data_IF_588957789339
#
_entry.id   IF_588957789339
#
_cell.length_a   1.000
_cell.length_b   1.000
_cell.length_c   1.000
_cell.angle_alpha   90.00
_cell.angle_beta   90.00
_cell.angle_gamma   90.00
#
_symmetry.space_group_name_H-M   'P 1'
#
loop_
_entity.id
_entity.type
_entity.pdbx_description
1 polymer ?
#
# COMPACT_ATOMS: atom_id res chain seq x y z
N UNK A 1 -19.38 -51.70 64.48
CA UNK A 1 -18.03 -51.61 64.19
C UNK A 1 -17.67 -51.31 62.45
N UNK A 2 -17.46 -50.34 62.56
CA UNK A 2 -16.31 -49.63 61.14
C UNK A 2 -17.18 -49.52 60.37
N UNK A 3 -17.21 -48.53 59.40
CA UNK A 3 -16.51 -47.43 58.35
C UNK A 3 -15.18 -48.11 57.34
N UNK A 4 -16.21 -47.72 56.38
CA UNK A 4 -15.17 -47.10 55.03
C UNK A 4 -14.22 -47.85 54.33
N UNK A 5 -14.20 -47.31 52.74
CA UNK A 5 -13.44 -47.20 51.90
C UNK A 5 -13.40 -47.78 50.64
N UNK A 6 -13.16 -47.50 49.36
CA UNK A 6 -12.64 -47.52 47.94
C UNK A 6 -12.04 -48.39 47.39
N UNK A 7 -11.96 -49.40 46.45
CA UNK A 7 -11.07 -49.77 45.68
C UNK A 7 -11.57 -49.51 44.18
N UNK A 8 -11.43 -48.89 42.95
CA UNK A 8 -10.87 -48.91 41.52
C UNK A 8 -9.42 -49.61 41.58
N UNK A 9 -9.76 -50.78 40.31
CA UNK A 9 -9.14 -50.06 39.01
C UNK A 9 -9.48 -50.73 37.78
N UNK A 10 -9.42 -50.31 36.62
CA UNK A 10 -9.43 -51.04 35.40
C UNK A 10 -10.29 -50.71 34.50
N UNK A 11 -9.89 -50.16 33.29
CA UNK A 11 -9.00 -50.28 32.20
C UNK A 11 -9.93 -50.36 30.88
N UNK A 12 -9.89 -49.64 29.41
CA UNK A 12 -9.92 -49.75 28.82
C UNK A 12 -11.25 -49.32 27.79
N UNK A 13 -11.36 -48.39 27.78
CA UNK A 13 -12.19 -47.66 26.63
C UNK A 13 -11.89 -46.20 25.99
N UNK A 14 -10.69 -46.26 25.37
CA UNK A 14 -10.13 -45.43 24.50
C UNK A 14 -9.39 -45.61 23.12
N UNK A 15 -10.62 -45.89 22.24
CA UNK A 15 -9.90 -46.00 20.78
C UNK A 15 -11.26 -45.19 19.84
N UNK A 16 -11.42 -44.20 19.23
CA UNK A 16 -11.63 -43.47 18.20
C UNK A 16 -11.36 -42.10 17.81
N UNK A 17 -10.69 -41.65 17.24
CA UNK A 17 -10.54 -40.14 16.54
C UNK A 17 -9.12 -39.31 17.05
N UNK A 18 -7.96 -39.43 16.92
CA UNK A 18 -7.34 -38.55 16.62
C UNK A 18 -7.18 -38.67 14.88
N UNK A 19 -6.56 -37.11 14.51
CA UNK A 19 -6.51 -36.46 13.50
C UNK A 19 -7.36 -35.43 12.87
N UNK A 20 -6.78 -34.29 13.32
CA UNK A 20 -7.95 -33.09 12.67
C UNK A 20 -7.88 -31.52 13.24
N UNK A 21 -7.65 -30.50 12.54
CA UNK A 21 -6.55 -29.10 12.58
C UNK A 21 -7.04 -28.54 13.88
N UNK A 22 -6.00 -27.45 13.92
CA UNK A 22 -6.16 -26.42 14.54
C UNK A 22 -7.52 -25.79 15.51
N UNK A 23 -7.19 -25.78 16.94
CA UNK A 23 -8.87 -25.38 17.89
C UNK A 23 -8.52 -24.33 18.63
N UNK A 24 -8.87 -22.93 18.45
CA UNK A 24 -8.99 -22.29 19.74
C UNK A 24 -10.31 -22.74 19.87
N UNK A 25 -10.25 -23.44 21.44
CA UNK A 25 -10.78 -24.42 21.91
C UNK A 25 -12.19 -23.31 22.88
N UNK A 26 -13.42 -23.21 21.86
CA UNK A 26 -14.85 -22.58 22.83
C UNK A 26 -15.72 -23.87 22.84
N UNK A 27 -16.48 -23.72 23.70
CA UNK A 27 -17.27 -25.03 23.93
C UNK A 27 -18.77 -24.64 24.30
N UNK A 28 -19.81 -25.37 23.57
CA UNK A 28 -21.19 -24.89 24.16
C UNK A 28 -22.55 -24.16 23.46
N UNK A 29 -22.88 -24.68 22.54
CA UNK A 29 -24.56 -25.09 22.05
C UNK A 29 -25.44 -24.23 22.53
N UNK A 30 -26.02 -23.52 21.65
CA UNK A 30 -27.89 -23.80 21.60
C UNK A 30 -27.90 -23.48 20.10
N UNK A 31 -29.16 -24.68 19.77
CA UNK A 31 -30.16 -24.66 18.59
C UNK A 31 -30.98 -23.67 18.73
N UNK A 32 -31.51 -22.74 17.23
CA UNK A 32 -32.30 -22.60 16.73
C UNK A 32 -32.43 -22.83 15.05
N UNK A 33 -33.34 -23.34 14.21
CA UNK A 33 -33.34 -23.60 12.87
C UNK A 33 -34.05 -22.14 12.67
N UNK A 34 -33.17 -21.74 11.64
CA UNK A 34 -33.17 -20.61 10.15
C UNK A 34 -34.12 -21.22 8.96
N UNK A 35 -34.50 -20.33 8.83
CA UNK A 35 -35.67 -21.07 7.26
C UNK A 35 -34.81 -20.95 6.25
N UNK A 36 -35.18 -21.54 4.96
CA UNK A 36 -35.04 -21.82 3.69
C UNK A 36 -35.77 -20.51 3.05
N UNK A 37 -34.88 -19.40 2.45
CA UNK A 37 -35.08 -18.26 1.73
C UNK A 37 -35.41 -19.16 0.21
N UNK A 38 -35.84 -19.51 -0.52
CA UNK A 38 -35.69 -19.98 -2.04
C UNK A 38 -34.91 -19.27 -2.83
N UNK A 39 -33.96 -19.65 -4.03
CA UNK A 39 -33.45 -18.59 -4.87
C UNK A 39 -34.09 -18.23 -6.01
N UNK A 40 -34.27 -17.00 -6.14
CA UNK A 40 -34.51 -15.88 -7.51
C UNK A 40 -33.60 -15.56 -8.17
N UNK A 41 -33.92 -16.32 -9.62
CA UNK A 41 -32.32 -16.10 -10.36
C UNK A 41 -33.18 -14.69 -10.87
N UNK A 42 -32.07 -13.72 -11.17
CA UNK A 42 -32.18 -12.38 -11.91
C UNK A 42 -32.20 -12.75 -13.44
N UNK A 43 -32.82 -12.50 -14.49
CA UNK A 43 -33.14 -12.10 -15.96
C UNK A 43 -32.24 -11.76 -16.53
N UNK A 44 -31.67 -12.58 -17.48
CA UNK A 44 -30.59 -12.02 -18.53
C UNK A 44 -30.67 -10.30 -19.06
N UNK A 45 -29.67 -9.50 -18.34
CA UNK A 45 -29.79 -8.32 -19.33
C UNK A 45 -29.14 -8.36 -20.80
N UNK A 46 -29.60 -7.97 -21.56
CA UNK A 46 -29.47 -7.87 -22.84
C UNK A 46 -28.53 -6.26 -23.09
N UNK A 47 -26.94 -6.85 -23.63
CA UNK A 47 -26.13 -6.62 -24.07
C UNK A 47 -26.24 -5.34 -25.08
N UNK A 48 -26.61 -4.14 -24.85
CA UNK A 48 -26.15 -3.46 -25.95
C UNK A 48 -25.11 -2.81 -26.10
N UNK A 49 -24.47 -3.53 -27.50
CA UNK A 49 -23.02 -3.02 -27.93
C UNK A 49 -22.93 -1.40 -28.30
N UNK A 50 -22.26 -0.52 -27.86
CA UNK A 50 -21.93 0.83 -27.88
C UNK A 50 -21.52 1.13 -29.49
N UNK A 51 -22.72 1.41 -30.11
CA UNK A 51 -21.87 2.27 -31.40
C UNK A 51 -20.50 2.84 -31.29
N UNK A 52 -19.83 2.27 -32.39
CA UNK A 52 -18.27 3.54 -32.70
C UNK A 52 -18.44 4.79 -32.39
N UNK A 53 -17.32 5.32 -31.25
CA UNK A 53 -17.90 6.83 -31.63
C UNK A 53 -16.94 7.35 -32.20
N UNK A 54 -16.95 8.20 -33.44
CA UNK A 54 -15.93 8.87 -33.95
C UNK A 54 -14.46 9.08 -33.36
N UNK A 55 -13.31 9.42 -34.00
CA UNK A 55 -12.15 8.72 -33.29
C UNK A 55 -12.67 10.47 -33.03
N UNK A 56 -11.94 10.83 -31.62
CA UNK A 56 -11.34 12.06 -30.94
C UNK A 56 -10.34 12.97 -31.73
N UNK A 57 -10.65 13.76 -32.75
CA UNK A 57 -9.80 14.93 -33.03
C UNK A 57 -8.90 15.49 -32.16
N UNK A 58 -7.41 14.54 -32.72
CA UNK A 58 -6.54 15.27 -31.60
C UNK A 58 -6.76 16.73 -31.76
N UNK A 59 -6.29 17.30 -30.69
CA UNK A 59 -7.12 18.46 -30.50
C UNK A 59 -5.87 19.58 -30.92
N UNK A 60 -5.81 20.07 -32.14
CA UNK A 60 -4.60 21.26 -32.72
C UNK A 60 -4.80 22.71 -32.41
N UNK A 61 -3.65 22.23 -31.95
CA UNK A 61 -3.16 23.86 -31.10
C UNK A 61 -3.11 25.19 -31.94
N UNK A 62 -4.04 25.83 -30.84
CA UNK A 62 -4.18 27.16 -31.67
C UNK A 62 -2.79 28.45 -32.03
N UNK A 63 -2.93 29.27 -32.52
CA UNK A 63 -1.87 30.16 -32.97
C UNK A 63 -0.63 30.77 -31.69
N UNK A 64 -1.97 30.95 -30.45
CA UNK A 64 -1.60 31.67 -29.44
C UNK A 64 -0.70 30.87 -28.37
N UNK A 65 -1.15 29.08 -28.37
CA UNK A 65 -0.56 28.40 -27.61
C UNK A 65 0.74 27.72 -28.34
N UNK A 66 0.79 28.04 -29.36
CA UNK A 66 1.97 27.76 -30.25
C UNK A 66 3.26 28.55 -29.81
N UNK A 67 3.05 29.85 -30.01
CA UNK A 67 3.68 31.30 -29.58
C UNK A 67 3.95 30.85 -28.18
N UNK A 68 3.15 30.72 -27.06
CA UNK A 68 3.31 30.65 -25.61
C UNK A 68 4.38 29.34 -25.33
N UNK A 69 4.38 28.44 -26.13
CA UNK A 69 5.34 26.96 -26.22
C UNK A 69 6.67 27.09 -26.58
N UNK A 70 6.64 27.97 -27.81
CA UNK A 70 7.84 28.96 -28.00
C UNK A 70 8.51 29.29 -27.17
N UNK A 71 7.57 30.34 -26.65
CA UNK A 71 8.10 31.54 -25.13
C UNK A 71 8.60 30.43 -23.85
N UNK A 72 8.09 29.38 -23.98
CA UNK A 72 8.34 28.43 -22.63
C UNK A 72 9.50 27.48 -23.25
N UNK A 73 9.81 26.82 -24.15
CA UNK A 73 11.08 26.50 -24.54
C UNK A 73 12.40 27.35 -24.95
N UNK A 74 12.14 28.81 -24.82
CA UNK A 74 12.82 29.82 -25.02
C UNK A 74 12.95 30.25 -23.37
N UNK A 75 12.25 29.76 -22.64
CA UNK A 75 12.99 30.32 -21.23
C UNK A 75 13.54 29.45 -20.80
N UNK A 76 13.45 27.74 -20.43
CA UNK A 76 14.43 26.73 -20.37
C UNK A 76 16.11 26.89 -21.11
N UNK A 77 15.56 27.43 -22.36
CA UNK A 77 17.00 27.39 -22.85
C UNK A 77 17.91 28.44 -22.52
N UNK A 78 17.57 29.61 -22.50
CA UNK A 78 17.92 31.05 -21.20
C UNK A 78 18.40 30.29 -19.78
N UNK A 79 17.66 29.48 -19.29
CA UNK A 79 17.97 28.97 -17.82
C UNK A 79 19.52 27.92 -18.00
N UNK A 80 18.87 26.98 -18.79
CA UNK A 80 19.75 25.90 -19.52
C UNK A 80 21.26 26.61 -19.75
N UNK A 81 21.26 27.83 -20.83
CA UNK A 81 21.97 28.85 -20.51
C UNK A 81 22.93 29.38 -19.79
N UNK A 82 22.37 29.61 -18.66
CA UNK A 82 22.80 30.60 -17.29
C UNK A 82 22.63 31.89 -17.19
N UNK A 83 21.78 32.69 -18.54
CA UNK A 83 21.38 33.91 -18.75
C UNK A 83 20.53 34.43 -18.13
N UNK A 84 21.03 35.16 -16.74
CA UNK A 84 19.94 35.76 -16.11
C UNK A 84 19.03 36.96 -16.75
N UNK A 85 19.90 37.74 -17.89
CA UNK A 85 19.40 38.56 -18.25
C UNK A 85 18.26 38.31 -19.36
N UNK A 86 18.50 37.22 -20.22
CA UNK A 86 17.77 36.80 -21.45
C UNK A 86 16.38 35.70 -20.58
N UNK A 87 16.34 35.41 -19.45
CA UNK A 87 15.43 34.62 -18.26
C UNK A 87 14.92 35.74 -18.16
N UNK A 88 15.06 37.29 -17.14
CA UNK A 88 14.36 37.85 -17.02
C UNK A 88 13.67 38.72 -18.14
N UNK A 89 14.14 38.89 -19.29
CA UNK A 89 13.63 38.99 -20.38
C UNK A 89 12.13 38.35 -20.58
N UNK A 90 11.93 36.86 -20.72
CA UNK A 90 10.54 36.61 -20.61
C UNK A 90 9.62 36.98 -19.65
N UNK A 91 9.53 37.55 -18.25
CA UNK A 91 8.86 38.16 -17.80
C UNK A 91 8.23 40.06 -18.22
N UNK A 92 7.18 40.21 -17.41
CA UNK A 92 6.14 41.15 -17.48
C UNK A 92 7.22 42.42 -16.78
N UNK A 93 7.86 43.91 -16.93
CA UNK A 93 8.23 44.72 -15.88
C UNK A 93 7.93 44.95 -14.62
N UNK A 94 6.94 44.13 -14.40
CA UNK A 94 6.35 44.28 -12.94
C UNK A 94 6.04 42.37 -12.74
N UNK A 95 6.84 41.34 -12.87
CA UNK A 95 6.49 39.93 -13.10
C UNK A 95 6.70 39.87 -11.31
N UNK A 96 5.83 38.67 -11.15
CA UNK A 96 6.36 38.19 -10.09
C UNK A 96 6.68 36.61 -9.61
N UNK A 97 7.52 36.51 -8.90
CA UNK A 97 7.87 34.72 -8.61
C UNK A 97 7.82 34.62 -7.43
N UNK A 98 6.87 33.66 -6.45
CA UNK A 98 6.61 33.23 -5.79
C UNK A 98 7.44 31.75 -5.49
N UNK A 99 8.57 31.51 -4.50
CA UNK A 99 9.70 30.25 -4.82
C UNK A 99 8.15 29.38 -3.78
N UNK A 100 9.43 28.28 -3.73
CA UNK A 100 8.52 27.09 -2.97
C UNK A 100 8.63 27.54 -1.30
N UNK A 101 9.33 28.22 -0.79
CA UNK A 101 10.01 28.64 0.48
C UNK A 101 9.26 30.14 0.61
N UNK A 102 7.99 30.23 -0.06
CA UNK A 102 6.96 31.46 -0.13
C UNK A 102 7.71 32.73 0.07
N UNK A 103 8.73 32.85 -0.67
CA UNK A 103 9.61 34.04 -0.98
C UNK A 103 9.14 34.80 -2.13
N UNK A 104 8.31 36.23 -2.26
CA UNK A 104 7.86 36.32 -3.22
C UNK A 104 8.88 37.80 -4.10
N UNK A 105 9.74 37.31 -5.49
CA UNK A 105 10.54 38.52 -5.90
C UNK A 105 9.36 38.77 -6.81
N UNK A 106 9.74 40.40 -6.92
CA UNK A 106 9.03 41.55 -7.83
C UNK A 106 9.81 42.38 -8.84
N UNK A 107 9.16 42.49 -10.03
CA UNK A 107 9.81 42.78 -10.80
C UNK A 107 11.26 42.52 -11.66
N UNK A 108 11.27 42.86 -13.04
CA UNK A 108 12.53 42.18 -13.61
C UNK A 108 13.91 42.51 -12.84
N UNK A 109 14.01 43.43 -11.88
CA UNK A 109 15.21 43.85 -11.55
C UNK A 109 16.06 42.81 -10.66
N UNK A 110 14.76 42.47 -10.15
CA UNK A 110 14.97 41.46 -9.05
C UNK A 110 14.91 40.16 -9.00
N UNK A 111 14.54 39.62 -9.85
CA UNK A 111 14.60 38.99 -10.86
C UNK A 111 15.90 38.50 -11.43
N UNK A 112 16.28 39.02 -11.78
CA UNK A 112 17.69 39.22 -12.77
C UNK A 112 18.78 39.07 -11.70
N UNK A 113 18.97 39.54 -10.92
CA UNK A 113 19.79 39.69 -9.45
C UNK A 113 19.46 38.68 -8.88
N UNK A 114 18.45 37.96 -8.58
CA UNK A 114 17.88 36.62 -7.84
C UNK A 114 18.57 35.72 -8.81
N UNK A 115 18.39 35.53 -10.21
CA UNK A 115 18.99 34.61 -10.87
C UNK A 115 20.31 34.35 -11.61
N UNK A 116 21.21 35.90 -11.33
CA UNK A 116 22.51 36.02 -11.16
C UNK A 116 23.23 35.43 -10.44
N UNK A 117 22.23 35.47 -9.20
CA UNK A 117 23.01 34.96 -7.89
C UNK A 117 22.81 33.21 -7.69
N UNK A 118 21.66 32.72 -8.28
CA UNK A 118 21.84 32.09 -8.50
C UNK A 118 22.86 30.78 -9.11
N UNK A 119 22.95 31.53 -10.83
CA UNK A 119 23.63 30.71 -11.52
C UNK A 119 25.41 30.68 -11.08
N UNK A 120 25.84 32.10 -10.25
CA UNK A 120 27.08 31.76 -9.64
C UNK A 120 27.47 31.13 -8.74
N UNK A 121 26.17 30.20 -7.73
CA UNK A 121 25.83 29.55 -6.90
C UNK A 121 25.97 27.77 -7.14
N UNK A 122 25.50 27.89 -8.18
CA UNK A 122 24.95 26.83 -9.21
C UNK A 122 25.43 26.70 -10.58
N UNK A 123 26.69 26.94 -10.71
CA UNK A 123 27.53 26.62 -12.27
C UNK A 123 26.71 25.52 -13.01
N UNK A 124 26.80 25.67 -14.51
CA UNK A 124 25.77 24.16 -15.02
C UNK A 124 24.67 24.17 -14.45
N UNK A 125 23.72 24.38 -14.00
CA UNK A 125 22.05 24.31 -13.20
C UNK A 125 21.29 24.59 -14.58
N UNK A 126 20.46 23.18 -14.95
CA UNK A 126 19.58 22.81 -15.41
C UNK A 126 18.00 22.80 -15.22
N UNK A 127 17.03 23.04 -16.01
CA UNK A 127 15.73 23.31 -16.17
C UNK A 127 15.48 22.12 -16.99
N UNK A 128 14.09 20.96 -15.96
CA UNK A 128 13.22 21.04 -17.13
C UNK A 128 12.22 20.81 -16.95
N UNK A 129 11.24 20.97 -17.73
CA UNK A 129 9.06 21.11 -17.23
C UNK A 129 8.93 19.81 -17.74
N UNK A 130 7.98 19.28 -17.17
CA UNK A 130 7.49 17.67 -17.29
C UNK A 130 5.81 18.36 -16.65
N UNK A 131 5.29 17.28 -17.71
CA UNK A 131 3.56 17.69 -17.60
C UNK A 131 3.05 18.91 -17.76
N UNK A 132 4.10 19.60 -18.57
CA UNK A 132 3.73 21.26 -19.09
C UNK A 132 2.08 21.25 -20.00
N UNK A 133 1.11 22.04 -18.76
CA UNK A 133 -0.07 22.22 -19.60
C UNK A 133 -0.40 23.35 -19.90
N UNK A 134 -0.88 23.78 -20.90
CA UNK A 134 -0.92 25.40 -21.28
C UNK A 134 -2.78 25.41 -21.62
N UNK A 135 -3.22 26.39 -20.87
CA UNK A 135 -4.78 26.68 -20.98
C UNK A 135 -5.08 28.40 -21.19
N UNK A 136 -5.48 28.66 -22.38
CA UNK A 136 -6.15 29.73 -22.54
C UNK A 136 -7.18 30.25 -22.18
N UNK A 137 -7.24 31.54 -20.82
CA UNK A 137 -8.03 32.30 -20.22
C UNK A 137 -9.37 33.13 -20.94
N UNK A 138 -8.27 33.80 -21.70
CA UNK A 138 -9.03 34.83 -22.41
C UNK A 138 -8.18 35.43 -23.77
N UNK A 139 -8.03 35.70 -24.76
CA UNK A 139 -7.47 36.03 -25.88
C UNK A 139 -6.27 36.68 -25.53
N UNK A 140 -5.96 37.13 -24.85
CA UNK A 140 -4.44 37.97 -23.81
C UNK A 140 -3.57 37.18 -22.93
N UNK A 141 -4.44 36.62 -22.30
CA UNK A 141 -4.02 35.68 -21.14
C UNK A 141 -4.42 34.07 -20.60
N UNK A 142 -2.86 33.48 -20.49
CA UNK A 142 -2.89 32.00 -20.63
C UNK A 142 -2.86 31.76 -19.20
N UNK A 143 -2.58 30.24 -18.26
CA UNK A 143 -2.10 29.64 -17.45
C UNK A 143 -1.32 28.58 -18.17
N UNK A 144 -0.29 28.78 -17.50
CA UNK A 144 1.09 27.17 -17.66
C UNK A 144 1.02 26.72 -16.11
N UNK A 145 1.05 24.80 -16.07
CA UNK A 145 0.66 24.39 -15.12
C UNK A 145 1.66 23.15 -15.34
N UNK A 146 2.71 22.45 -14.38
CA UNK A 146 3.14 21.44 -14.55
C UNK A 146 4.33 21.33 -13.17
N UNK A 147 5.65 20.33 -13.70
CA UNK A 147 6.60 20.24 -12.65
C UNK A 147 8.13 20.51 -13.44
N UNK A 148 8.54 21.45 -12.55
CA UNK A 148 9.92 21.88 -12.52
C UNK A 148 10.97 21.23 -11.92
N UNK A 149 11.44 20.59 -12.73
CA UNK A 149 13.14 19.52 -12.16
C UNK A 149 13.93 20.76 -12.92
N UNK A 150 14.73 20.61 -11.98
CA UNK A 150 16.29 21.88 -11.65
C UNK A 150 17.27 20.65 -11.18
N UNK A 151 18.29 20.74 -11.76
CA UNK A 151 19.53 19.85 -11.86
C UNK A 151 20.85 20.46 -11.56
N UNK A 152 21.68 20.86 -10.29
CA UNK A 152 23.05 21.78 -10.20
C UNK A 152 24.12 20.46 -9.97
N UNK A 153 24.83 20.11 -11.46
CA UNK A 153 26.12 19.37 -10.74
C UNK A 153 25.57 18.04 -10.78
N UNK A 154 26.35 17.17 -9.37
CA UNK A 154 25.57 16.02 -9.26
C UNK A 154 25.15 16.50 -7.73
N UNK A 155 24.63 17.25 -7.30
CA UNK A 155 22.88 17.59 -6.72
C UNK A 155 22.23 16.55 -6.69
N UNK A 156 21.04 15.61 -5.93
CA UNK A 156 19.76 15.43 -6.04
C UNK A 156 19.03 16.72 -6.93
N UNK A 157 18.11 15.65 -8.02
CA UNK A 157 17.42 16.98 -9.10
C UNK A 157 16.25 17.25 -7.59
N UNK A 158 15.84 18.53 -7.92
CA UNK A 158 14.97 19.50 -7.26
C UNK A 158 13.72 19.20 -7.84
N UNK A 159 12.48 19.26 -7.09
CA UNK A 159 11.14 19.40 -8.13
C UNK A 159 10.49 19.91 -7.39
N UNK A 160 9.49 20.62 -8.32
CA UNK A 160 8.46 21.97 -7.57
C UNK A 160 7.20 21.37 -8.24
N UNK A 161 6.04 21.67 -7.77
CA UNK A 161 4.94 22.25 -8.63
C UNK A 161 5.12 23.32 -9.20
N UNK A 162 4.69 23.75 -10.00
CA UNK A 162 4.70 25.65 -10.58
C UNK A 162 2.99 25.32 -11.40
N UNK A 163 2.85 26.92 -11.14
CA UNK A 163 1.74 27.42 -12.31
C UNK A 163 2.37 28.84 -12.55
N UNK A 164 2.09 29.21 -14.01
CA UNK A 164 2.57 30.42 -14.91
C UNK A 164 1.55 30.87 -15.04
N UNK A 165 1.58 32.35 -14.95
CA UNK A 165 0.58 32.94 -16.03
C UNK A 165 1.25 34.46 -17.03
N UNK A 166 0.80 33.57 -17.89
CA UNK A 166 1.53 34.54 -19.06
C UNK A 166 0.27 35.58 -19.62
N UNK A 167 0.95 36.43 -20.50
CA UNK A 167 -0.09 37.48 -20.51
C UNK A 167 0.37 38.33 -21.89
N UNK A 168 -0.27 38.34 -22.69
CA UNK A 168 0.08 38.92 -24.17
C UNK A 168 0.48 40.66 -24.50
N UNK A 169 2.05 40.75 -24.56
CA UNK A 169 2.15 42.43 -24.66
C UNK A 169 2.50 42.69 -26.02
N UNK A 170 3.26 43.77 -25.98
CA UNK A 170 3.34 44.09 -27.41
C UNK A 170 4.71 43.60 -28.14
N UNK A 171 5.39 42.71 -27.02
CA UNK A 171 6.53 42.17 -27.43
C UNK A 171 6.47 40.35 -27.50
N UNK A 172 4.98 40.55 -27.54
CA UNK A 172 4.59 38.87 -27.50
C UNK A 172 4.13 38.60 -25.85
N UNK A 173 3.96 36.85 -25.76
CA UNK A 173 3.78 36.52 -24.27
C UNK A 173 4.93 36.60 -23.69
N UNK A 174 4.60 37.05 -22.55
CA UNK A 174 5.37 37.63 -21.18
C UNK A 174 4.76 36.86 -20.33
N UNK A 175 5.48 36.32 -19.18
CA UNK A 175 5.27 36.03 -17.62
C UNK A 175 5.07 36.56 -16.82
N UNK A 176 3.88 36.87 -16.68
CA UNK A 176 3.08 37.71 -15.46
C UNK A 176 3.55 37.52 -14.02
N UNK A 177 3.26 35.90 -13.87
CA UNK A 177 3.29 35.39 -12.79
C UNK A 177 3.96 34.04 -12.55
N UNK A 178 4.84 33.62 -12.06
CA UNK A 178 4.84 32.10 -11.72
C UNK A 178 4.92 31.86 -10.09
N UNK A 179 4.31 30.85 -9.19
CA UNK A 179 4.31 30.18 -8.00
C UNK A 179 4.73 28.91 -8.01
N UNK A 180 5.70 28.75 -7.54
CA UNK A 180 6.37 27.50 -6.86
C UNK A 180 5.64 26.60 -5.87
N UNK A 181 5.36 25.73 -5.73
CA UNK A 181 5.12 24.97 -4.13
C UNK A 181 5.94 23.34 -3.90
N UNK A 182 6.48 23.42 -2.85
CA UNK A 182 6.90 21.86 -2.55
C UNK A 182 6.06 20.81 -2.81
N UNK A 183 6.73 19.75 -3.50
CA UNK A 183 5.77 18.56 -3.68
C UNK A 183 5.23 17.86 -2.06
N UNK A 184 4.53 17.20 -2.15
CA UNK A 184 4.36 16.73 -0.43
C UNK A 184 5.47 15.56 -0.35
N UNK A 185 6.26 15.48 0.41
CA UNK A 185 6.98 13.90 0.75
C UNK A 185 5.90 13.08 0.92
N UNK A 186 6.37 11.96 0.16
CA UNK A 186 5.03 10.54 0.04
C UNK A 186 5.47 10.13 1.52
N UNK A 187 4.03 9.56 2.66
CA UNK A 187 4.63 9.22 3.45
C UNK A 187 5.59 7.81 3.49
N UNK A 188 6.37 7.24 4.26
CA UNK A 188 7.65 6.26 4.28
C UNK A 188 6.67 5.52 4.07
N UNK A 189 7.26 4.34 3.50
CA UNK A 189 6.91 3.05 2.71
C UNK A 189 7.43 1.93 3.91
N UNK A 190 7.27 1.02 4.22
CA UNK A 190 7.54 0.05 4.57
C UNK A 190 7.81 -1.07 4.07
N UNK A 191 7.56 -1.26 2.50
CA UNK A 191 7.78 -2.59 1.54
C UNK A 191 8.57 -3.29 1.88
N UNK A 192 9.95 -2.73 1.54
CA UNK A 192 11.20 -3.39 2.04
C UNK A 192 11.37 -3.87 3.27
N UNK A 193 11.19 -3.84 4.46
CA UNK A 193 10.94 -4.44 5.63
C UNK A 193 10.06 -5.37 5.59
N UNK A 194 9.05 -5.35 4.38
CA UNK A 194 7.76 -6.97 4.45
C UNK A 194 7.96 -7.69 3.01
N UNK A 195 8.59 -7.19 2.14
CA UNK A 195 9.08 -7.95 1.08
C UNK A 195 9.85 -9.37 0.92
N UNK A 196 10.26 -9.60 2.53
CA UNK A 196 10.60 -11.15 2.53
C UNK A 196 9.10 -12.22 3.07
N UNK A 197 8.22 -11.26 3.18
CA UNK A 197 6.91 -12.43 3.48
C UNK A 197 6.12 -12.31 2.14
N UNK A 198 6.56 -11.65 0.74
CA UNK A 198 5.88 -11.84 -0.79
C UNK A 198 5.78 -13.36 -0.79
N UNK A 199 6.21 -14.73 -0.15
CA UNK A 199 5.70 -15.65 -0.66
C UNK A 199 4.19 -16.39 0.03
N UNK A 200 4.11 -15.04 1.02
CA UNK A 200 2.66 -15.26 1.57
C UNK A 200 1.49 -15.31 0.78
N UNK A 201 1.75 -14.32 -0.71
CA UNK A 201 0.98 -13.66 -1.12
C UNK A 201 0.07 -14.63 -1.87
N UNK A 202 -1.12 -14.49 -2.70
CA UNK A 202 -1.90 -15.40 -3.60
C UNK A 202 -2.77 -16.56 -2.65
N UNK A 203 -3.53 -17.06 -3.01
CA UNK A 203 -3.98 -18.27 -2.35
C UNK A 203 -3.20 -19.71 -1.93
N UNK A 204 -3.54 -20.02 -0.53
CA UNK A 204 -2.65 -21.32 -0.47
C UNK A 204 -3.82 -22.08 0.65
N UNK A 205 -3.52 -23.31 0.48
CA UNK A 205 -5.03 -24.43 0.76
C UNK A 205 -3.95 -25.61 1.76
N UNK A 206 -4.79 -26.00 2.49
CA UNK A 206 -3.95 -28.05 3.00
C UNK A 206 -5.31 -28.98 3.13
N UNK A 207 -5.35 -29.32 2.15
CA UNK A 207 -6.87 -30.61 2.63
C UNK A 207 -5.84 -31.71 3.28
N UNK A 208 -6.30 -32.14 4.08
CA UNK A 208 -5.90 -32.87 5.43
C UNK A 208 -7.29 -33.82 5.53
N UNK A 209 -7.17 -35.41 5.55
CA UNK A 209 -7.98 -36.04 6.42
C UNK A 209 -9.31 -35.61 6.70
N UNK A 210 -10.10 -34.99 7.14
CA UNK A 210 -10.60 -34.44 8.39
C UNK A 210 -10.96 -32.85 8.92
N UNK A 211 -9.92 -32.01 8.11
CA UNK A 211 -9.83 -30.74 7.92
C UNK A 211 -9.29 -30.15 7.43
N UNK A 212 -9.46 -29.31 6.71
CA UNK A 212 -8.52 -28.02 5.27
C UNK A 212 -8.62 -26.57 5.94
N UNK A 213 -7.80 -25.91 5.35
CA UNK A 213 -7.56 -24.40 5.45
C UNK A 213 -7.52 -23.80 4.31
N UNK A 214 -8.12 -22.63 3.58
CA UNK A 214 -7.93 -21.97 2.29
C UNK A 214 -7.23 -20.48 3.07
N UNK A 215 -6.62 -20.12 2.38
CA UNK A 215 -5.81 -18.39 2.68
C UNK A 215 -5.86 -17.77 1.94
N UNK A 216 -5.70 -16.74 1.62
CA UNK A 216 -6.10 -15.59 0.82
C UNK A 216 -5.00 -14.63 1.07
N UNK A 217 -3.93 -14.14 0.65
CA UNK A 217 -3.22 -13.04 0.95
C UNK A 217 -2.97 -11.74 0.34
N UNK A 218 -3.10 -10.34 0.26
CA UNK A 218 -2.70 -9.59 -0.71
C UNK A 218 -1.86 -8.54 -0.17
N UNK A 219 -1.08 -7.63 -0.92
CA UNK A 219 -0.94 -6.33 -0.12
C UNK A 219 -2.30 -5.19 -0.54
N UNK A 220 -1.92 -4.25 1.15
CA UNK A 220 -2.96 -3.62 0.46
C UNK A 220 -2.43 -2.23 -0.44
N UNK A 221 -2.83 -1.15 -0.68
CA UNK A 221 -3.06 -0.22 -1.59
C UNK A 221 -1.54 0.10 -2.10
N UNK A 222 -1.29 0.55 -0.21
CA UNK A 222 0.73 0.65 -0.99
C UNK A 222 1.48 -0.20 -0.04
N UNK A 223 1.42 -0.98 -0.27
CA UNK A 223 2.11 -2.00 0.22
C UNK A 223 2.69 -2.02 1.57
N UNK A 224 2.34 -1.49 2.70
CA UNK A 224 2.86 -1.03 3.60
C UNK A 224 2.10 -2.29 4.83
N UNK A 225 1.25 -2.68 4.32
CA UNK A 225 0.68 -3.78 5.02
C UNK A 225 0.59 -5.35 4.13
N UNK A 226 0.34 -6.62 4.78
CA UNK A 226 -0.24 -7.45 3.73
C UNK A 226 -1.74 -7.69 5.00
N UNK A 227 -2.56 -8.06 4.13
CA UNK A 227 -3.63 -8.79 4.90
C UNK A 227 -4.13 -10.03 4.24
N UNK A 228 -4.20 -11.46 5.56
CA UNK A 228 -4.57 -12.21 4.88
C UNK A 228 -5.77 -12.73 5.38
N UNK A 229 -6.73 -13.29 4.55
CA UNK A 229 -8.10 -14.03 5.35
C UNK A 229 -7.66 -15.11 5.23
N UNK A 230 -8.63 -16.33 5.98
CA UNK A 230 -8.51 -17.50 6.09
C UNK A 230 -9.73 -18.29 6.60
N UNK A 231 -9.98 -20.09 6.10
CA UNK A 231 -11.23 -20.48 6.62
C UNK A 231 -11.02 -21.45 6.92
N UNK A 232 -11.18 -22.18 8.33
CA UNK A 232 -10.73 -23.56 8.56
C UNK A 232 -11.98 -24.43 8.31
N UNK A 233 -11.92 -25.35 7.91
CA UNK A 233 -13.08 -26.49 7.53
C UNK A 233 -12.94 -27.79 8.07
N UNK A 234 -13.90 -28.29 8.76
CA UNK A 234 -14.03 -29.66 9.42
C UNK A 234 -15.20 -30.30 8.40
N UNK A 235 -15.01 -31.40 8.46
CA UNK A 235 -16.12 -32.54 7.90
C UNK A 235 -16.82 -31.04 6.72
N UNK A 236 -16.40 -30.87 5.91
CA UNK A 236 -16.74 -30.25 4.84
C UNK A 236 -18.10 -28.52 4.94
N UNK A 237 -17.45 -28.47 6.60
CA UNK A 237 -18.50 -26.94 6.68
C UNK A 237 -17.44 -26.11 7.30
N UNK A 238 -17.42 -24.82 7.08
CA UNK A 238 -16.53 -23.74 7.81
C UNK A 238 -16.98 -23.74 9.37
N UNK A 239 -15.81 -24.25 10.09
CA UNK A 239 -15.74 -24.49 11.81
C UNK A 239 -15.52 -23.00 12.16
N UNK A 240 -14.09 -21.77 11.67
CA UNK A 240 -14.12 -20.73 11.71
C UNK A 240 -13.47 -20.42 10.33
N UNK A 241 -13.53 -18.68 10.89
CA UNK A 241 -12.80 -17.79 9.89
C UNK A 241 -12.10 -16.64 10.10
N UNK A 242 -11.06 -15.90 10.13
CA UNK A 242 -10.09 -15.30 10.33
C UNK A 242 -9.57 -13.87 9.00
N UNK A 243 -9.40 -12.64 9.95
CA UNK A 243 -8.11 -11.44 8.94
C UNK A 243 -7.33 -11.61 10.01
N UNK A 244 -5.82 -10.90 8.70
CA UNK A 244 -4.74 -11.23 10.14
C UNK A 244 -4.34 -9.87 9.54
N UNK A 245 -3.60 -8.73 9.78
CA UNK A 245 -2.74 -7.84 9.38
C UNK A 245 -1.32 -8.00 9.58
N UNK A 246 -0.65 -7.97 8.75
CA UNK A 246 0.75 -8.20 9.11
C UNK A 246 1.58 -6.69 8.49
N UNK A 247 2.43 -6.27 9.41
CA UNK A 247 3.20 -4.86 8.94
C UNK A 247 4.32 -4.41 9.69
N UNK A 248 5.07 -3.73 9.34
CA UNK A 248 6.15 -3.17 10.25
C UNK A 248 6.36 -2.28 11.33
N UNK A 249 6.53 -2.49 12.44
CA UNK A 249 6.28 -1.74 14.08
C UNK A 249 7.48 -0.88 12.93
N UNK A 250 7.73 0.71 12.92
CA UNK A 250 9.45 1.65 12.99
C UNK A 250 9.41 1.66 14.59
N UNK A 251 8.57 1.40 15.45
CA UNK A 251 9.29 2.07 16.61
C UNK A 251 10.02 1.32 17.56
N UNK A 252 10.02 -0.70 17.16
CA UNK A 252 10.63 -1.27 18.02
C UNK A 252 11.15 -2.27 17.01
N UNK A 253 11.35 -1.96 15.65
CA UNK A 253 11.66 -2.47 14.24
C UNK A 253 11.57 -4.03 13.78
N UNK A 254 10.59 -4.36 13.98
CA UNK A 254 10.09 -5.35 14.09
C UNK A 254 8.63 -5.71 13.35
N UNK A 255 8.59 -6.60 12.50
CA UNK A 255 7.53 -7.09 11.87
C UNK A 255 6.33 -7.74 12.89
N UNK A 256 5.18 -6.97 13.26
CA UNK A 256 4.29 -7.57 13.76
C UNK A 256 2.95 -8.13 13.01
N UNK A 257 1.76 -8.74 13.27
CA UNK A 257 0.73 -8.92 13.21
C UNK A 257 -0.26 -9.09 14.02
N UNK A 258 -1.92 -8.31 13.61
CA UNK A 258 -2.69 -9.05 14.43
C UNK A 258 -3.89 -10.33 13.58
N UNK A 259 -4.79 -10.98 14.52
CA UNK A 259 -5.33 -11.67 13.68
C UNK A 259 -6.96 -11.22 14.71
N UNK A 260 -7.73 -11.57 13.73
CA UNK A 260 -9.41 -11.57 14.73
C UNK A 260 -9.79 -12.86 13.77
N UNK A 261 -10.53 -13.09 14.64
CA UNK A 261 -11.69 -14.80 13.92
C UNK A 261 -13.16 -14.51 14.26
N UNK A 262 -13.71 -15.31 13.67
CA UNK A 262 -15.32 -15.27 13.35
C UNK A 262 -15.60 -15.56 15.02
N UNK A 263 -15.40 -16.16 15.65
CA UNK A 263 -15.90 -16.79 17.32
C UNK A 263 -15.63 -15.89 18.54
N UNK A 264 -14.75 -14.43 18.06
CA UNK A 264 -14.80 -12.95 18.21
C UNK A 264 -13.53 -13.16 19.23
N UNK A 265 -12.43 -13.81 19.03
CA UNK A 265 -10.84 -13.66 19.36
C UNK A 265 -10.16 -13.05 18.84
N UNK A 266 -8.97 -12.35 19.15
CA UNK A 266 -8.29 -11.89 18.50
C UNK A 266 -6.41 -12.11 19.13
N UNK A 267 -5.43 -11.57 18.36
CA UNK A 267 -4.08 -12.24 18.56
C UNK A 267 -3.38 -10.94 18.20
N UNK A 268 -2.07 -11.47 18.53
CA UNK A 268 -1.01 -10.14 18.54
C UNK A 268 0.31 -11.13 18.50
N UNK A 269 1.04 -11.09 16.98
CA UNK A 269 2.17 -11.68 17.00
C UNK A 269 3.50 -10.52 16.18
N UNK A 270 4.53 -11.18 16.92
CA UNK A 270 5.73 -10.69 16.65
C UNK A 270 6.46 -11.59 15.28
N UNK A 271 7.01 -11.29 14.88
CA UNK A 271 7.99 -12.07 13.56
C UNK A 271 9.41 -11.86 13.94
N UNK A 272 9.88 -13.12 13.84
CA UNK A 272 11.52 -13.16 13.28
C UNK A 272 11.79 -14.23 12.10
N UNK A 273 12.43 -13.57 11.70
CA UNK A 273 13.31 -14.58 10.05
C UNK A 273 14.89 -15.20 10.89
N UNK A 274 14.85 -16.40 9.99
CA UNK A 274 15.94 -16.94 10.31
C UNK A 274 16.42 -17.50 8.98
N UNK A 275 16.33 -17.03 7.73
CA UNK A 275 16.19 -17.50 6.89
C UNK A 275 15.16 -18.40 5.82
N UNK A 276 14.91 -19.00 5.80
CA UNK A 276 13.58 -20.09 5.05
C UNK A 276 12.57 -20.50 6.36
N UNK A 277 13.10 -20.01 7.23
CA UNK A 277 12.18 -20.14 8.77
C UNK A 277 11.36 -18.54 9.34
N UNK A 278 10.36 -19.03 9.36
CA UNK A 278 9.89 -17.11 10.19
C UNK A 278 9.24 -18.16 11.34
N UNK A 279 9.55 -17.20 12.47
CA UNK A 279 8.84 -17.64 13.54
C UNK A 279 8.05 -16.48 14.14
N UNK A 280 6.56 -16.81 14.66
CA UNK A 280 5.45 -16.02 15.44
C UNK A 280 5.21 -16.31 16.37
N UNK A 281 5.47 -15.67 17.46
CA UNK A 281 5.37 -15.47 18.75
C UNK A 281 4.09 -14.75 18.78
N UNK A 282 2.78 -15.33 19.17
CA UNK A 282 1.62 -15.11 19.30
C UNK A 282 1.02 -14.99 20.69
N UNK A 283 0.32 -13.71 20.82
CA UNK A 283 -0.48 -13.47 22.29
C UNK A 283 -1.99 -13.51 21.92
N UNK A 284 -2.88 -14.32 22.47
CA UNK A 284 -4.13 -14.63 21.66
C UNK A 284 -5.41 -14.43 22.82
N UNK A 285 -6.21 -13.61 23.10
CA UNK A 285 -7.40 -13.67 23.38
C UNK A 285 -8.25 -14.52 23.17
N UNK A 286 -8.72 -15.34 23.86
CA UNK A 286 -10.43 -16.69 23.27
C UNK A 286 -11.27 -15.41 23.64
N UNK A 287 -12.63 -16.02 22.81
CA UNK A 287 -13.97 -15.04 23.02
C UNK A 287 -14.54 -15.55 24.33
N UNK A 288 -14.29 -16.41 25.26
CA UNK A 288 -14.50 -16.15 26.87
C UNK A 288 -13.64 -15.22 27.45
N UNK A 289 -12.37 -14.67 27.32
CA UNK A 289 -11.35 -13.72 27.40
C UNK A 289 -10.38 -14.46 28.01
N UNK A 290 -10.27 -16.03 28.25
CA UNK A 290 -8.98 -16.51 28.53
C UNK A 290 -8.17 -16.27 27.79
N UNK A 291 -6.54 -16.32 28.31
CA UNK A 291 -5.29 -16.06 27.54
C UNK A 291 -4.93 -16.93 27.11
N UNK A 292 -4.21 -16.98 25.58
CA UNK A 292 -3.51 -17.87 25.08
C UNK A 292 -2.41 -17.58 24.46
N UNK A 293 -1.39 -18.67 24.15
CA UNK A 293 -0.18 -17.85 23.18
C UNK A 293 0.30 -19.39 22.43
N UNK A 294 0.89 -19.36 21.68
CA UNK A 294 1.54 -20.10 21.26
C UNK A 294 2.76 -19.93 20.03
N UNK A 295 3.95 -20.52 19.70
CA UNK A 295 4.64 -20.51 18.74
C UNK A 295 4.55 -21.02 17.30
N UNK A 296 4.18 -20.50 16.17
CA UNK A 296 3.88 -20.66 14.60
C UNK A 296 4.98 -20.42 13.95
N UNK A 297 5.64 -21.42 13.60
CA UNK A 297 6.54 -21.54 12.90
C UNK A 297 6.14 -22.03 10.66
N UNK A 298 6.86 -21.31 9.73
CA UNK A 298 6.92 -21.29 9.02
C UNK A 298 7.71 -21.73 8.29
N UNK A 299 8.00 -22.67 7.42
CA UNK A 299 8.94 -23.45 6.70
C UNK A 299 8.98 -22.84 5.24
N UNK A 300 9.44 -21.86 4.39
CA UNK A 300 9.62 -22.01 3.14
C UNK A 300 10.21 -22.66 2.61
N UNK A 301 9.48 -23.64 2.10
CA UNK A 301 10.08 -25.17 1.40
C UNK A 301 10.58 -24.71 -0.28
N UNK A 302 9.65 -23.81 -0.98
CA UNK A 302 9.76 -23.29 -2.06
C UNK A 302 8.29 -22.41 -2.69
N UNK A 303 8.42 -22.06 -4.03
CA UNK A 303 7.24 -21.02 -4.07
C UNK A 303 5.72 -21.44 -3.71
N UNK A 304 5.50 -22.53 -4.41
CA UNK A 304 4.27 -23.10 -3.69
C UNK A 304 4.42 -24.20 -2.93
N UNK A 305 4.92 -24.48 -1.99
CA UNK A 305 4.66 -25.19 -0.84
C UNK A 305 5.39 -24.17 0.73
N UNK A 306 4.60 -24.25 1.39
CA UNK A 306 5.26 -24.00 3.08
C UNK A 306 4.52 -24.93 3.87
N UNK A 307 5.77 -25.24 4.96
CA UNK A 307 5.23 -26.54 5.75
C UNK A 307 5.10 -25.41 7.23
N UNK A 308 3.69 -25.42 7.87
CA UNK A 308 3.00 -24.51 8.80
C UNK A 308 3.20 -25.78 10.12
N UNK A 309 3.48 -24.89 11.12
CA UNK A 309 3.89 -25.87 12.67
C UNK A 309 3.27 -25.32 13.97
N UNK A 310 2.66 -25.40 14.34
CA UNK A 310 2.33 -24.87 16.05
C UNK A 310 2.80 -25.25 16.88
N UNK A 311 3.27 -24.76 18.04
CA UNK A 311 4.20 -25.44 19.27
C UNK A 311 3.85 -24.77 20.71
N UNK A 312 4.30 -24.71 21.33
CA UNK A 312 4.36 -24.55 22.73
C UNK A 312 2.58 -23.40 23.10
N UNK A 313 1.86 -24.14 22.67
CA UNK A 313 0.67 -23.70 22.86
C UNK A 313 0.34 -23.61 24.28
N UNK A 314 -0.90 -22.68 24.99
CA UNK A 314 -0.67 -22.89 26.14
C UNK A 314 -2.47 -22.00 26.38
N UNK A 315 -3.31 -22.27 26.93
CA UNK A 315 -4.46 -21.40 27.57
C UNK A 315 -4.57 -20.96 28.97
N UNK A 316 -4.37 -20.09 29.76
CA UNK A 316 -4.59 -19.85 30.91
C UNK A 316 -3.65 -20.44 31.91
N UNK A 317 -2.03 -20.81 31.29
CA UNK A 317 -0.76 -21.91 32.23
C UNK A 317 -0.77 -23.22 31.84
N UNK A 318 -2.13 -23.83 30.97
CA UNK A 318 -2.53 -25.33 30.76
C UNK A 318 -2.07 -25.71 29.00
N UNK A 319 -0.61 -26.30 29.21
CA UNK A 319 -0.18 -26.65 27.92
C UNK A 319 -1.11 -27.54 26.86
N UNK A 320 -1.01 -27.23 25.71
CA UNK A 320 -1.08 -27.97 24.87
C UNK A 320 -1.11 -28.73 23.91
N UNK A 321 -1.34 -29.84 23.22
CA UNK A 321 -0.39 -30.49 22.21
C UNK A 321 0.14 -29.75 21.26
N UNK A 322 1.20 -29.97 20.95
CA UNK A 322 1.40 -29.12 19.59
C UNK A 322 1.06 -29.41 18.13
N UNK A 323 0.70 -28.68 17.47
CA UNK A 323 -0.23 -29.15 15.77
C UNK A 323 1.32 -29.70 14.90
N UNK A 324 1.14 -30.80 14.47
CA UNK A 324 1.85 -31.56 13.52
C UNK A 324 2.28 -30.17 12.72
N UNK A 325 3.26 -30.95 11.88
CA UNK A 325 3.63 -30.00 10.81
C UNK A 325 2.55 -30.26 9.45
N UNK A 326 1.88 -29.28 8.84
CA UNK A 326 1.36 -29.77 7.71
C UNK A 326 2.08 -28.49 6.46
N UNK A 327 1.62 -29.38 5.35
CA UNK A 327 2.16 -28.69 3.94
C UNK A 327 0.74 -27.64 3.47
N UNK A 328 0.52 -26.22 3.33
CA UNK A 328 0.15 -24.94 2.72
C UNK A 328 0.59 -25.60 1.41
N UNK A 329 -0.06 -25.72 0.17
CA UNK A 329 0.11 -25.46 -1.11
C UNK A 329 -0.39 -24.25 -1.65
N UNK A 330 0.00 -23.41 -2.51
CA UNK A 330 -0.45 -22.72 -3.43
C UNK A 330 -1.18 -22.91 -4.49
N UNK A 331 -2.51 -22.36 -4.41
CA UNK A 331 -3.35 -22.93 -5.80
C UNK A 331 -2.99 -21.48 -6.71
N UNK A 332 -3.09 -22.27 -7.89
CA UNK A 332 -3.26 -21.25 -9.21
C UNK A 332 -4.54 -20.52 -9.29
N UNK A 333 -4.32 -19.29 -9.58
CA UNK A 333 -5.75 -18.55 -9.63
C UNK A 333 -6.22 -18.77 -10.84
#
# INVERSE_FOLDING_TARGET
MHQNKWGMPGSWRWAAVAWGAVVVMGASASCLPAQETPDTKPPAAVETEPADAPPAAEPVLSESEKQIHQAIESYVAAFNAGDAAKLAGHWTPEGEFVTPAQVSLHGREELTKAFTGYFEKSPGATLQLVGTEVTLLSPAVARESGFAVVTAGDEEASETAYQAIHVKTSEGWKIDSIREDELPTPPPSHYEELQALEWMLGTWSNDAAGSSIVAHCRWTTNANFLVRTYKVFIEDRVDFEGTQIIGWDPSVQTIRSWAFDSDGGFAAGRWSNNGDRWTVQSLNVLPDGRKASSTNLYDVLDEDHVQFQSIGRQVDGELLPSIKPVILTRTAE
#
